data_IF_581214765952
#
_entry.id   IF_581214765952
#
_cell.length_a   1.000
_cell.length_b   1.000
_cell.length_c   1.000
_cell.angle_alpha   90.00
_cell.angle_beta   90.00
_cell.angle_gamma   90.00
#
_symmetry.space_group_name_H-M   'P 1'
#
loop_
_entity.id
_entity.type
_entity.pdbx_description
1 polymer ?
#
# COMPACT_ATOMS: atom_id res chain seq x y z
N UNK A 1 4.41 14.25 -11.10
CA UNK A 1 3.32 15.35 -10.71
C UNK A 1 2.01 14.18 -11.21
N UNK A 2 1.81 13.67 -10.35
CA UNK A 2 -0.62 12.74 -10.70
C UNK A 2 -0.91 13.90 -10.81
N UNK A 3 -2.11 13.87 -11.32
CA UNK A 3 -3.47 14.70 -10.93
C UNK A 3 -4.58 14.00 -10.81
N UNK A 4 -5.43 14.60 -9.93
CA UNK A 4 -6.63 13.82 -9.96
C UNK A 4 -7.85 14.53 -9.43
N UNK A 5 -8.74 13.92 -9.89
CA UNK A 5 -9.69 15.30 -9.64
C UNK A 5 -11.34 14.24 -9.52
N UNK A 6 -11.87 14.80 -8.61
CA UNK A 6 -13.64 14.06 -8.57
C UNK A 6 -14.85 15.23 -9.59
N UNK A 7 -14.81 13.92 -10.34
CA UNK A 7 -16.16 14.86 -11.61
C UNK A 7 -17.45 14.40 -11.26
N UNK A 8 -18.20 15.43 -10.35
CA UNK A 8 -19.37 15.38 -10.35
C UNK A 8 -20.97 15.86 -11.38
N UNK A 9 -21.30 14.93 -11.71
CA UNK A 9 -22.28 15.29 -12.69
C UNK A 9 -23.63 14.77 -12.07
N UNK A 10 -24.89 15.85 -12.15
CA UNK A 10 -25.99 15.38 -11.72
C UNK A 10 -26.95 14.68 -12.65
N UNK A 11 -27.92 13.61 -12.48
CA UNK A 11 -28.21 12.55 -13.03
C UNK A 11 -29.92 13.00 -13.07
N UNK A 12 -30.84 12.46 -14.08
CA UNK A 12 -32.15 13.28 -14.24
C UNK A 12 -32.53 12.68 -13.21
N UNK A 13 -32.67 11.50 -12.69
CA UNK A 13 -33.41 11.02 -12.24
C UNK A 13 -32.82 10.14 -10.98
N UNK A 14 -33.50 10.18 -9.66
CA UNK A 14 -32.98 9.55 -8.53
C UNK A 14 -32.66 8.06 -8.57
N UNK A 15 -31.41 8.27 -8.07
CA UNK A 15 -30.77 6.67 -7.71
C UNK A 15 -30.78 6.24 -6.81
N UNK A 16 -30.83 4.34 -6.40
CA UNK A 16 -30.45 4.49 -4.89
C UNK A 16 -29.42 4.56 -4.27
N UNK A 17 -28.26 5.54 -5.05
CA UNK A 17 -27.37 5.79 -4.67
C UNK A 17 -27.29 8.06 -4.37
N UNK A 18 -28.33 7.94 -5.26
CA UNK A 18 -28.49 9.86 -5.04
C UNK A 18 -28.71 10.29 -6.14
N UNK A 19 -28.93 11.91 -6.41
CA UNK A 19 -29.03 12.44 -7.41
C UNK A 19 -27.29 12.69 -8.55
N UNK A 20 -26.78 12.39 -7.89
CA UNK A 20 -25.30 13.05 -8.64
C UNK A 20 -24.62 11.36 -9.15
N UNK A 21 -24.01 11.46 -10.42
CA UNK A 21 -22.89 10.24 -10.55
C UNK A 21 -21.71 10.71 -10.41
N UNK A 22 -20.92 10.48 -9.26
CA UNK A 22 -19.48 11.04 -8.62
C UNK A 22 -18.37 9.82 -9.68
N UNK A 23 -17.33 10.68 -9.64
CA UNK A 23 -16.30 9.75 -10.58
C UNK A 23 -14.93 10.47 -10.50
N UNK A 24 -13.98 9.08 -9.63
CA UNK A 24 -12.65 9.49 -9.25
C UNK A 24 -11.93 9.49 -10.33
N UNK A 25 -11.57 10.86 -11.27
CA UNK A 25 -10.54 10.76 -12.09
C UNK A 25 -9.01 11.03 -11.55
N UNK A 26 -7.90 9.87 -12.64
CA UNK A 26 -6.59 10.04 -12.05
C UNK A 26 -5.67 10.08 -13.58
N UNK A 27 -4.59 11.10 -13.34
CA UNK A 27 -3.59 10.73 -14.31
C UNK A 27 -2.14 10.77 -13.56
N UNK A 28 -1.54 9.41 -13.96
CA UNK A 28 -0.26 9.36 -13.08
C UNK A 28 0.94 10.18 -13.87
N UNK A 29 0.56 10.88 -14.61
CA UNK A 29 1.51 12.01 -15.56
C UNK A 29 1.16 13.08 -16.21
N UNK A 30 1.36 14.16 -16.04
CA UNK A 30 1.04 15.71 -16.62
C UNK A 30 0.70 15.69 -17.84
N UNK A 31 1.02 14.55 -19.02
CA UNK A 31 1.01 14.40 -20.65
C UNK A 31 -0.01 13.84 -20.34
N UNK A 32 -0.66 12.93 -19.92
CA UNK A 32 -1.96 11.61 -19.27
C UNK A 32 -3.30 12.93 -19.65
N UNK A 33 -3.90 12.07 -20.31
CA UNK A 33 -5.61 12.85 -19.91
C UNK A 33 -6.40 11.74 -18.48
N UNK A 34 -6.63 12.86 -17.93
CA UNK A 34 -7.60 12.01 -16.94
C UNK A 34 -8.64 11.34 -17.43
N UNK A 35 -8.56 10.09 -16.75
CA UNK A 35 -9.14 8.68 -16.70
C UNK A 35 -9.84 8.03 -15.62
N UNK A 36 -11.04 8.01 -15.51
CA UNK A 36 -11.49 6.83 -14.10
C UNK A 36 -10.54 5.88 -13.53
N UNK A 37 -10.79 5.96 -12.72
CA UNK A 37 -9.52 4.95 -11.38
C UNK A 37 -9.84 4.09 -11.94
N UNK A 38 -10.83 3.37 -11.91
CA UNK A 38 -11.32 1.56 -12.37
C UNK A 38 -10.69 1.85 -13.87
N UNK A 39 -10.38 3.00 -14.73
CA UNK A 39 -9.91 2.20 -16.01
C UNK A 39 -8.57 2.08 -15.99
N UNK A 40 -7.90 2.53 -14.80
CA UNK A 40 -6.47 2.97 -15.36
C UNK A 40 -5.73 1.39 -14.57
N UNK A 41 -5.08 0.71 -15.75
CA UNK A 41 -4.88 -0.28 -15.81
C UNK A 41 -3.37 -0.99 -14.76
N UNK A 42 -2.93 -0.22 -14.61
CA UNK A 42 -1.82 -0.72 -13.53
C UNK A 42 -2.40 -0.58 -11.96
N UNK A 43 -1.74 -2.23 -11.50
CA UNK A 43 -1.67 -2.13 -10.17
C UNK A 43 -0.95 -1.34 -9.39
N UNK A 44 0.43 -1.30 -9.88
CA UNK A 44 1.53 -0.29 -8.86
C UNK A 44 0.89 1.20 -8.91
N UNK A 45 -0.08 1.15 -9.71
CA UNK A 45 -0.58 2.72 -9.62
C UNK A 45 -1.92 3.23 -8.41
N UNK A 46 -2.65 2.44 -8.96
CA UNK A 46 -3.94 2.07 -7.64
C UNK A 46 -3.18 1.75 -6.68
N UNK A 47 -1.89 1.35 -6.06
CA UNK A 47 -1.68 0.76 -4.88
C UNK A 47 -0.87 1.96 -4.47
N UNK A 48 -0.72 3.01 -5.11
CA UNK A 48 0.09 4.38 -4.59
C UNK A 48 -0.99 5.21 -4.34
N UNK A 49 -1.95 5.13 -5.05
CA UNK A 49 -3.13 5.81 -4.60
C UNK A 49 -4.04 5.43 -3.68
N UNK A 50 -3.94 4.27 -3.38
CA UNK A 50 -4.80 3.72 -2.39
C UNK A 50 -3.95 4.00 -1.09
N UNK A 51 -2.17 4.12 -1.14
CA UNK A 51 -1.54 4.16 0.24
C UNK A 51 -1.99 5.70 0.37
N UNK A 52 -1.91 6.47 -0.65
CA UNK A 52 -2.10 8.50 -0.43
C UNK A 52 -3.32 8.56 0.37
N UNK A 53 -4.29 7.53 -0.51
CA UNK A 53 -5.76 7.58 0.28
C UNK A 53 -5.78 7.35 2.31
N UNK A 54 -5.23 6.08 2.11
CA UNK A 54 -5.58 5.52 3.49
C UNK A 54 -4.39 6.31 4.52
N UNK A 55 -3.36 7.07 4.11
CA UNK A 55 -2.83 8.10 4.88
C UNK A 55 -3.17 9.41 4.89
N UNK A 56 -4.38 9.47 3.87
CA UNK A 56 -4.95 10.98 4.66
C UNK A 56 -6.56 10.36 5.35
N UNK A 57 -6.35 9.57 5.14
CA UNK A 57 -7.94 8.89 5.98
C UNK A 57 -7.25 8.65 7.80
N UNK A 58 -5.77 7.71 7.40
CA UNK A 58 -5.44 8.02 8.79
C UNK A 58 -5.61 9.48 9.68
N UNK A 59 -4.78 10.24 8.64
CA UNK A 59 -4.85 12.14 9.32
C UNK A 59 -6.12 12.20 9.76
N UNK A 60 -6.82 11.84 9.49
CA UNK A 60 -8.29 12.49 9.87
C UNK A 60 -9.18 11.42 11.06
N UNK A 61 -9.03 10.33 10.55
CA UNK A 61 -10.35 9.57 11.48
C UNK A 61 -10.05 8.77 12.78
N UNK A 62 -8.82 8.93 13.27
CA UNK A 62 -8.14 8.79 14.52
C UNK A 62 -7.95 6.65 14.66
N UNK A 63 -7.81 6.70 13.37
CA UNK A 63 -7.61 4.68 13.30
C UNK A 63 -6.02 4.94 14.00
N UNK A 64 -6.52 4.01 15.06
CA UNK A 64 -5.13 3.43 16.17
C UNK A 64 -4.02 2.30 15.15
N UNK A 65 -4.89 1.49 14.47
CA UNK A 65 -3.92 0.74 13.35
C UNK A 65 -3.95 0.62 12.12
N UNK A 66 -3.68 0.17 11.15
CA UNK A 66 -3.07 0.62 10.04
C UNK A 66 -2.94 -0.90 9.15
N UNK A 67 -3.50 -1.81 8.12
CA UNK A 67 -2.72 -2.46 7.82
C UNK A 67 -2.54 -2.96 6.13
N UNK A 68 -1.01 -2.50 5.84
CA UNK A 68 -0.80 -2.48 4.07
C UNK A 68 -0.27 -4.04 3.77
N UNK A 69 -1.26 -4.13 3.37
CA UNK A 69 -1.09 -6.15 2.72
C UNK A 69 -0.93 -5.81 1.07
N UNK A 70 1.01 -6.23 0.76
CA UNK A 70 0.77 -6.27 -0.53
C UNK A 70 0.98 -5.08 -1.48
N UNK A 71 0.81 -3.70 -0.71
CA UNK A 71 0.65 -2.99 -1.86
C UNK A 71 1.71 -2.21 -2.65
N UNK A 72 2.74 -3.02 -2.27
CA UNK A 72 3.96 -2.90 -3.17
C UNK A 72 4.09 -3.63 -4.68
N UNK A 73 3.21 -4.72 -4.60
CA UNK A 73 3.33 -5.09 -5.64
C UNK A 73 2.89 -4.47 -7.08
N UNK A 74 4.17 -4.81 -8.02
CA UNK A 74 4.04 -3.81 -9.14
C UNK A 74 5.55 -2.43 -9.13
N UNK A 75 6.03 -2.58 -7.95
CA UNK A 75 7.08 -1.49 -7.63
C UNK A 75 8.15 -1.75 -7.73
N UNK A 76 9.31 -0.94 -7.23
CA UNK A 76 10.64 -1.13 -7.15
C UNK A 76 11.34 0.11 -6.99
N UNK A 77 12.67 -0.07 -6.04
CA UNK A 77 13.64 1.25 -6.80
C UNK A 77 13.40 2.47 -5.84
N UNK A 78 13.38 3.38 -6.02
CA UNK A 78 13.45 4.83 -5.77
C UNK A 78 11.86 4.52 -5.41
N UNK A 79 10.86 4.31 -5.86
CA UNK A 79 9.67 4.52 -5.57
C UNK A 79 9.03 3.50 -4.17
N UNK A 80 9.69 2.39 -3.90
CA UNK A 80 9.59 1.59 -2.78
C UNK A 80 9.98 2.34 -1.49
N UNK A 81 11.06 2.52 -2.02
CA UNK A 81 11.83 3.62 -0.91
C UNK A 81 10.71 4.63 -0.48
N UNK A 82 10.67 5.60 -1.39
CA UNK A 82 9.30 6.78 -0.84
C UNK A 82 8.16 6.06 -0.36
N UNK A 83 7.99 5.08 -0.77
CA UNK A 83 7.07 3.89 -0.30
C UNK A 83 6.78 3.85 1.52
N UNK A 84 7.75 2.97 1.27
CA UNK A 84 8.25 2.80 3.07
C UNK A 84 8.50 3.99 3.59
N UNK A 85 9.13 5.01 3.21
CA UNK A 85 8.99 6.40 4.19
C UNK A 85 8.01 7.33 4.54
N UNK A 86 6.87 7.23 3.35
CA UNK A 86 5.47 7.76 3.83
C UNK A 86 4.69 6.88 5.16
N UNK A 87 5.31 5.67 5.00
CA UNK A 87 4.81 4.48 5.93
C UNK A 87 5.30 4.56 6.99
N UNK A 88 6.68 4.97 7.57
CA UNK A 88 7.27 5.94 8.26
C UNK A 88 6.54 6.98 9.17
N UNK A 89 5.97 7.68 8.29
CA UNK A 89 5.84 9.04 8.72
C UNK A 89 4.56 8.72 9.32
N UNK A 90 3.44 7.86 9.09
CA UNK A 90 2.36 6.74 9.58
C UNK A 90 2.38 6.90 10.43
N UNK A 91 3.46 5.71 10.65
CA UNK A 91 4.05 5.19 11.95
C UNK A 91 4.41 6.16 13.31
N UNK A 92 4.70 7.29 12.77
CA UNK A 92 4.97 8.14 13.85
C UNK A 92 4.14 8.44 15.04
N UNK A 93 2.61 8.42 14.20
CA UNK A 93 1.23 8.65 15.23
C UNK A 93 0.53 7.70 15.06
N UNK A 94 0.57 6.41 14.80
CA UNK A 94 -0.28 5.60 15.64
C UNK A 94 0.70 3.83 14.79
N UNK A 95 -0.21 2.22 15.05
CA UNK A 95 0.54 1.66 14.73
C UNK A 95 0.16 0.92 13.08
N UNK A 96 1.25 0.90 12.14
CA UNK A 96 1.47 0.74 10.73
C UNK A 96 1.95 -0.75 11.09
N UNK A 97 1.29 -1.66 10.10
CA UNK A 97 1.62 -3.03 10.01
C UNK A 97 1.78 -3.39 8.14
N UNK A 98 2.92 -3.96 8.14
CA UNK A 98 2.93 -3.40 6.58
C UNK A 98 3.49 -5.31 6.14
N UNK A 99 2.92 -6.09 5.63
CA UNK A 99 3.16 -7.14 4.82
C UNK A 99 3.69 -6.97 2.94
N UNK A 100 5.45 -6.96 2.99
CA UNK A 100 6.13 -6.45 2.45
C UNK A 100 6.97 -7.59 1.73
N UNK A 101 7.37 -8.21 0.49
CA UNK A 101 8.70 -8.55 -0.08
C UNK A 101 9.59 -7.67 -0.48
N UNK A 102 9.07 -6.29 -0.47
CA UNK A 102 10.44 -5.77 -0.83
C UNK A 102 11.36 -4.82 0.10
N UNK A 103 12.62 -5.01 -0.12
CA UNK A 103 13.95 -4.85 1.26
C UNK A 103 13.90 -3.10 1.21
N UNK A 104 13.65 -2.51 0.58
CA UNK A 104 13.47 -1.04 0.32
C UNK A 104 11.97 -0.08 1.37
N UNK A 105 11.15 -1.40 1.70
CA UNK A 105 9.91 -1.01 2.56
C UNK A 105 10.37 -1.91 3.88
N UNK A 106 10.37 -2.92 3.69
CA UNK A 106 10.99 -3.85 5.14
C UNK A 106 11.67 -2.89 6.20
N UNK A 107 13.79 -2.51 5.23
CA UNK A 107 14.42 -1.52 6.55
C UNK A 107 13.77 -0.19 7.25
N UNK A 108 12.46 0.11 6.48
CA UNK A 108 12.20 1.29 7.12
C UNK A 108 11.17 0.84 8.63
N UNK A 109 10.71 -0.35 8.71
CA UNK A 109 10.25 -1.20 9.97
C UNK A 109 10.99 -0.63 11.57
N UNK A 110 10.34 -0.82 12.71
CA UNK A 110 10.95 -1.25 14.00
C UNK A 110 10.98 -2.23 14.47
N UNK A 111 10.09 -3.23 14.03
CA UNK A 111 10.00 -4.32 14.71
C UNK A 111 9.38 -5.40 13.00
N UNK A 112 10.24 -6.66 13.14
CA UNK A 112 10.19 -7.55 12.03
C UNK A 112 9.71 -8.83 12.45
N UNK A 113 8.95 -9.26 11.38
CA UNK A 113 7.89 -10.50 12.00
C UNK A 113 8.40 -11.26 10.04
N UNK A 114 8.93 -12.64 10.73
CA UNK A 114 9.32 -13.82 8.94
C UNK A 114 8.19 -14.59 9.47
N UNK A 115 7.02 -14.76 8.35
CA UNK A 115 6.17 -15.74 8.34
C UNK A 115 6.90 -16.61 7.63
N UNK A 116 7.03 -18.12 7.55
CA UNK A 116 7.57 -19.39 6.94
C UNK A 116 6.75 -20.68 7.31
N UNK A 117 7.24 -20.95 6.17
CA UNK A 117 6.26 -22.41 5.92
C UNK A 117 6.85 -23.63 6.46
N UNK A 118 6.59 -24.60 7.51
CA UNK A 118 7.19 -25.33 7.85
C UNK A 118 6.20 -26.83 6.79
N UNK A 119 6.90 -27.80 6.48
CA UNK A 119 5.90 -29.20 5.52
C UNK A 119 6.38 -29.92 6.87
N UNK A 120 5.39 -30.53 7.68
CA UNK A 120 5.17 -31.76 8.84
C UNK A 120 5.03 -32.87 7.71
N UNK A 121 4.87 -34.43 8.01
CA UNK A 121 4.40 -35.53 7.79
C UNK A 121 2.96 -35.41 6.76
N UNK A 122 2.20 -34.58 8.01
CA UNK A 122 0.75 -34.56 7.30
C UNK A 122 0.11 -33.09 6.72
N UNK A 123 0.77 -31.98 6.70
CA UNK A 123 0.12 -30.67 6.36
C UNK A 123 1.50 -30.11 6.47
N UNK A 124 1.40 -28.83 5.83
CA UNK A 124 2.47 -27.29 5.79
C UNK A 124 1.80 -27.03 6.40
N UNK A 125 2.19 -26.25 7.94
CA UNK A 125 1.77 -25.47 8.58
C UNK A 125 2.94 -23.60 8.40
N UNK A 126 1.70 -22.81 8.74
CA UNK A 126 2.38 -21.41 8.28
C UNK A 126 2.79 -20.58 9.72
N UNK A 127 4.18 -20.60 10.00
CA UNK A 127 4.34 -20.03 11.19
C UNK A 127 4.91 -18.71 11.16
N UNK A 128 4.93 -17.63 12.43
CA UNK A 128 5.10 -16.07 11.95
C UNK A 128 6.28 -16.28 13.58
N UNK A 129 7.01 -15.42 13.34
CA UNK A 129 8.50 -15.20 14.71
C UNK A 129 8.85 -13.77 14.69
N UNK A 130 8.87 -12.81 15.93
CA UNK A 130 10.03 -12.06 15.76
C UNK A 130 11.27 -11.94 15.26
N UNK A 131 12.35 -11.49 14.47
CA UNK A 131 13.63 -11.65 14.61
C UNK A 131 14.05 -10.61 15.14
N UNK A 132 15.83 -11.27 15.60
CA UNK A 132 16.59 -9.88 16.03
C UNK A 132 17.12 -9.25 15.39
N UNK A 133 17.59 -8.08 15.58
CA UNK A 133 18.60 -6.85 14.66
C UNK A 133 19.27 -8.02 13.79
N UNK A 134 19.83 -8.68 14.43
CA UNK A 134 21.06 -9.86 13.32
C UNK A 134 20.52 -10.83 12.55
N UNK A 135 19.17 -11.39 12.93
CA UNK A 135 18.19 -11.97 11.87
C UNK A 135 17.70 -10.87 10.78
N UNK A 136 17.26 -10.05 11.11
CA UNK A 136 16.89 -8.66 10.29
C UNK A 136 17.50 -8.43 9.20
N UNK A 137 18.95 -7.96 9.50
CA UNK A 137 19.94 -7.44 8.36
C UNK A 137 20.15 -9.14 7.43
N UNK A 138 19.99 -10.15 7.84
CA UNK A 138 20.36 -11.29 6.88
C UNK A 138 19.13 -11.38 5.82
N UNK A 139 17.83 -11.16 6.66
CA UNK A 139 16.51 -11.60 5.72
C UNK A 139 16.87 -10.34 4.79
N UNK A 140 16.85 -9.02 5.15
CA UNK A 140 17.25 -8.32 4.02
C UNK A 140 18.15 -8.52 3.22
N UNK A 141 19.19 -9.04 3.60
CA UNK A 141 20.46 -9.50 2.20
C UNK A 141 19.48 -10.51 1.27
N UNK A 142 19.14 -11.38 2.23
CA UNK A 142 18.46 -12.27 1.12
C UNK A 142 17.06 -11.84 0.13
N UNK A 143 16.35 -10.62 0.74
CA UNK A 143 15.42 -9.74 -0.17
C UNK A 143 15.60 -9.42 -0.74
N UNK A 144 17.57 -8.99 -1.23
CA UNK A 144 17.62 -8.14 -1.99
C UNK A 144 18.68 -9.22 -3.39
N UNK A 145 18.52 -10.69 -3.40
CA UNK A 145 19.12 -11.72 -4.07
C UNK A 145 17.99 -11.97 -4.71
N UNK A 146 16.55 -11.68 -4.83
CA UNK A 146 15.28 -12.19 -5.23
C UNK A 146 14.55 -10.94 -6.44
#
# INVERSE_FOLDING_TARGET
>A
HANVAVQITPTVDFTPTGKDDVQFMFAANLNQSLRRVAEVASGGEISRLMLCIKALIASTNGLPTIIFDEIDTGISGAIASQMGEIMRQIAASRQVISITHLPQVATKGEHHYLVYKEDTDVRTETHIRELTTQEHEAEIEKMREI
#
